data_IF_821986078469
#
_entry.id   IF_821986078469
#
_cell.length_a   1.000
_cell.length_b   1.000
_cell.length_c   1.000
_cell.angle_alpha   90.00
_cell.angle_beta   90.00
_cell.angle_gamma   90.00
#
_symmetry.space_group_name_H-M   'P 1'
#
loop_
_entity.id
_entity.type
_entity.pdbx_description
1 polymer ?
#
# COMPACT_ATOMS: atom_id res chain seq x y z
N UNK A 1 -0.06 29.33 5.50
CA UNK A 1 -1.23 28.71 6.45
C UNK A 1 -1.71 28.13 5.20
N UNK A 2 -1.85 26.24 5.10
CA UNK A 2 -2.05 25.76 3.95
C UNK A 2 -3.00 24.94 4.80
N UNK A 3 -4.50 25.17 4.75
CA UNK A 3 -5.87 24.38 5.19
C UNK A 3 -5.72 23.51 4.35
N UNK A 4 -4.97 22.42 5.23
CA UNK A 4 -5.52 21.07 4.42
C UNK A 4 -6.78 20.97 4.54
N UNK A 5 -7.45 20.71 3.68
CA UNK A 5 -9.01 20.11 3.63
C UNK A 5 -9.03 18.75 3.82
N UNK A 6 -9.15 18.44 5.40
CA UNK A 6 -9.15 17.72 5.38
C UNK A 6 -10.55 16.77 5.04
N UNK A 7 -9.96 15.83 4.49
CA UNK A 7 -10.54 14.45 3.61
C UNK A 7 -12.86 13.94 4.46
N UNK A 8 -13.35 14.11 3.35
CA UNK A 8 -15.00 13.96 4.03
C UNK A 8 -15.37 12.64 5.48
N UNK A 9 -14.71 12.04 5.17
CA UNK A 9 -14.03 10.29 6.53
C UNK A 9 -14.07 11.24 7.72
N UNK A 10 -13.06 12.18 7.76
CA UNK A 10 -12.33 13.14 8.60
C UNK A 10 -13.32 14.34 9.23
N UNK A 11 -14.61 14.65 9.07
CA UNK A 11 -15.04 16.08 8.90
C UNK A 11 -16.14 15.72 9.91
N UNK A 12 -16.26 14.45 10.37
CA UNK A 12 -17.65 13.69 11.29
C UNK A 12 -17.17 13.04 12.54
N UNK A 13 -15.97 12.85 12.00
CA UNK A 13 -15.11 10.93 13.59
C UNK A 13 -14.80 12.37 14.23
N UNK A 14 -14.04 11.95 15.72
CA UNK A 14 -13.81 12.01 16.67
C UNK A 14 -11.90 12.21 16.19
N UNK A 15 -11.12 12.83 15.28
CA UNK A 15 -9.94 12.90 15.12
C UNK A 15 -8.93 12.32 15.99
N UNK A 16 -8.78 12.19 17.26
CA UNK A 16 -7.92 12.01 18.02
C UNK A 16 -7.93 10.16 17.79
N UNK A 17 -7.04 9.81 17.18
CA UNK A 17 -7.15 8.53 17.26
C UNK A 17 -5.70 7.47 18.87
N UNK A 18 -6.85 7.20 19.80
CA UNK A 18 -5.78 7.03 20.71
C UNK A 18 -5.66 5.51 20.65
N UNK A 19 -4.27 5.10 20.17
CA UNK A 19 -3.81 3.98 19.41
C UNK A 19 -2.41 4.25 19.25
N UNK A 20 -1.45 4.00 20.02
CA UNK A 20 0.25 2.80 20.30
C UNK A 20 0.71 2.75 18.44
N UNK A 21 0.01 2.09 17.63
CA UNK A 21 0.09 1.62 16.33
C UNK A 21 -0.17 1.83 15.32
N UNK A 22 -1.01 3.56 15.15
CA UNK A 22 -1.54 3.97 14.07
C UNK A 22 -0.61 4.06 12.98
N UNK A 23 -1.41 3.93 12.09
CA UNK A 23 -1.02 4.19 9.99
C UNK A 23 -1.40 5.01 9.52
N UNK A 24 -1.16 5.73 8.42
CA UNK A 24 0.28 5.71 8.19
C UNK A 24 1.45 6.15 8.61
N UNK A 25 2.70 5.61 8.34
CA UNK A 25 4.05 6.05 8.40
C UNK A 25 5.32 6.70 8.21
N UNK A 26 5.72 7.82 8.25
CA UNK A 26 7.42 8.01 7.55
C UNK A 26 8.19 6.76 7.55
N UNK A 27 8.50 6.42 6.48
CA UNK A 27 9.22 5.39 6.46
C UNK A 27 10.83 5.52 6.64
N UNK A 28 11.41 5.83 7.72
CA UNK A 28 12.93 6.73 7.78
C UNK A 28 13.87 5.32 7.08
N UNK A 29 13.97 5.13 5.94
CA UNK A 29 14.94 3.45 5.59
C UNK A 29 16.07 3.20 6.21
N UNK A 30 16.71 4.37 6.59
CA UNK A 30 18.10 4.20 7.55
C UNK A 30 17.95 3.44 8.95
N UNK A 31 17.04 4.10 9.38
CA UNK A 31 16.65 3.56 10.81
C UNK A 31 15.92 2.34 10.58
N UNK A 32 15.17 1.59 9.57
CA UNK A 32 14.97 0.83 9.04
C UNK A 32 15.75 -0.90 10.03
N UNK A 33 15.49 -1.91 10.85
CA UNK A 33 16.09 -2.98 10.98
C UNK A 33 16.05 -3.87 10.52
N UNK A 34 17.36 -4.31 9.31
CA UNK A 34 17.30 -5.47 8.73
C UNK A 34 17.11 -6.51 9.24
N UNK A 35 16.24 -7.19 9.02
CA UNK A 35 15.56 -8.37 9.92
C UNK A 35 15.93 -10.28 8.93
N UNK A 36 16.88 -10.91 9.21
CA UNK A 36 17.71 -11.90 7.73
C UNK A 36 16.27 -13.10 8.21
N UNK A 37 15.63 -12.59 9.06
CA UNK A 37 14.37 -14.08 9.55
C UNK A 37 13.24 -13.67 8.56
N UNK A 38 13.16 -12.67 8.13
CA UNK A 38 11.80 -12.34 7.00
C UNK A 38 12.27 -12.70 6.08
N UNK A 39 11.14 -13.92 5.44
CA UNK A 39 11.29 -15.21 4.35
C UNK A 39 10.86 -14.12 3.38
N UNK A 40 11.32 -14.47 2.20
CA UNK A 40 10.19 -13.98 0.81
C UNK A 40 8.87 -14.28 1.36
N UNK A 41 8.47 -13.39 0.47
CA UNK A 41 6.84 -13.15 0.51
C UNK A 41 6.32 -13.53 -0.71
N UNK A 42 5.84 -15.02 -0.54
CA UNK A 42 5.17 -15.68 -1.92
C UNK A 42 3.80 -15.21 -1.93
N UNK A 43 3.32 -14.55 -3.22
CA UNK A 43 1.68 -14.31 -3.79
C UNK A 43 1.38 -14.76 -4.45
N UNK A 44 0.42 -15.55 -4.49
CA UNK A 44 -0.50 -16.65 -5.19
C UNK A 44 -2.03 -15.95 -5.87
N UNK A 45 -2.77 -15.03 -6.37
CA UNK A 45 -4.00 -14.89 -6.91
C UNK A 45 -4.19 -15.59 -8.04
N UNK A 46 -5.53 -16.30 -8.07
CA UNK A 46 -6.16 -16.85 -8.89
C UNK A 46 -7.22 -15.85 -9.66
N UNK A 47 -6.82 -14.94 -10.97
CA UNK A 47 -7.58 -14.16 -11.75
C UNK A 47 -8.64 -14.16 -11.42
N UNK A 48 -9.74 -15.68 -11.49
CA UNK A 48 -10.84 -15.92 -11.46
C UNK A 48 -11.93 -15.13 -10.52
N UNK A 49 -11.08 -15.45 -9.05
CA UNK A 49 -11.54 -14.58 -7.73
C UNK A 49 -11.82 -13.83 -7.96
N UNK A 50 -11.56 -12.55 -8.67
CA UNK A 50 -11.93 -11.25 -8.88
C UNK A 50 -13.39 -10.89 -9.36
N UNK A 51 -14.15 -10.13 -8.29
CA UNK A 51 -15.76 -9.74 -8.69
C UNK A 51 -15.92 -9.01 -9.41
N UNK A 52 -16.28 -7.71 -8.66
CA UNK A 52 -16.36 -6.31 -9.20
C UNK A 52 -15.77 -5.10 -8.76
N UNK A 53 -15.76 -4.20 -9.29
CA UNK A 53 -15.50 -2.89 -8.61
C UNK A 53 -16.64 -2.18 -8.60
N UNK A 54 -16.38 -1.42 -7.72
CA UNK A 54 -16.87 -0.12 -6.74
C UNK A 54 -17.07 0.78 -6.56
N UNK A 55 -17.42 1.82 -6.30
CA UNK A 55 -17.06 3.30 -5.61
C UNK A 55 -17.92 3.27 -4.69
N UNK A 56 -17.32 2.91 -3.02
CA UNK A 56 -17.67 3.00 -2.29
C UNK A 56 -18.10 4.81 -1.57
N UNK A 57 -17.68 5.95 -2.13
CA UNK A 57 -17.43 7.33 -1.63
C UNK A 57 -16.55 7.81 -0.78
N UNK A 58 -15.12 6.39 -1.06
CA UNK A 58 -13.88 7.06 0.24
C UNK A 58 -12.87 6.91 -0.91
N UNK A 59 -12.92 5.66 -1.89
CA UNK A 59 -12.54 5.13 -2.53
C UNK A 59 -12.82 4.39 -3.47
N UNK A 60 -12.70 3.45 -4.91
CA UNK A 60 -13.37 2.61 -5.27
C UNK A 60 -12.59 1.03 -4.68
N UNK A 61 -13.14 0.07 -4.90
CA UNK A 61 -12.87 -1.07 -4.25
C UNK A 61 -12.54 -2.28 -5.62
N UNK A 62 -11.57 -3.21 -5.69
CA UNK A 62 -12.01 -3.97 -6.20
C UNK A 62 -11.98 -4.97 -5.56
N UNK A 63 -13.10 -6.06 -5.70
CA UNK A 63 -13.08 -7.28 -4.12
C UNK A 63 -12.99 -8.59 -5.33
N UNK A 64 -12.75 -9.58 -4.10
CA UNK A 64 -12.40 -10.77 -4.62
C UNK A 64 -13.17 -11.97 -3.63
N UNK A 65 -13.57 -12.74 -4.30
CA UNK A 65 -13.85 -14.12 -3.65
C UNK A 65 -12.48 -14.70 -2.42
N UNK A 66 -13.53 -14.92 -1.22
CA UNK A 66 -12.55 -15.27 -0.16
C UNK A 66 -12.84 -16.40 0.60
N UNK A 67 -14.01 -17.29 0.08
CA UNK A 67 -14.14 -18.23 0.63
C UNK A 67 -13.01 -19.26 0.70
N UNK A 68 -11.86 -19.38 0.04
CA UNK A 68 -10.91 -20.29 -0.37
C UNK A 68 -9.57 -19.96 -0.53
N UNK A 69 -8.47 -20.42 -0.51
CA UNK A 69 -7.05 -20.06 -0.36
C UNK A 69 -7.17 -20.28 -1.98
N UNK A 70 -7.68 -19.57 -2.85
CA UNK A 70 -7.15 -19.49 -4.56
C UNK A 70 -5.97 -18.17 -4.25
N UNK A 71 -6.37 -17.22 -3.42
CA UNK A 71 -6.09 -15.85 -4.19
C UNK A 71 -5.66 -15.89 -2.15
N UNK A 72 -4.09 -15.67 -2.18
CA UNK A 72 -3.60 -15.76 -0.79
C UNK A 72 -2.14 -15.08 -0.99
N UNK A 73 -1.53 -14.88 0.31
CA UNK A 73 0.05 -14.42 0.63
C UNK A 73 0.47 -15.03 1.83
N UNK A 74 1.69 -15.24 1.78
CA UNK A 74 2.43 -16.23 2.96
C UNK A 74 3.80 -15.88 3.10
N UNK A 75 4.36 -16.35 4.06
CA UNK A 75 5.95 -16.19 4.37
C UNK A 75 5.84 -14.41 4.42
N UNK A 76 6.98 -14.28 4.49
CA UNK A 76 7.36 -13.28 4.96
C UNK A 76 7.68 -12.65 6.41
N UNK A 77 6.99 -11.90 7.03
CA UNK A 77 6.39 -11.35 8.48
C UNK A 77 5.10 -12.21 8.90
N UNK A 78 4.37 -13.21 7.83
CA UNK A 78 3.13 -13.73 8.47
C UNK A 78 3.33 -15.17 9.33
N UNK A 79 2.64 -15.64 9.47
CA UNK A 79 2.84 -16.86 10.39
C UNK A 79 2.29 -17.92 9.80
N UNK A 80 0.63 -17.32 8.83
CA UNK A 80 -0.21 -18.10 8.23
C UNK A 80 -0.41 -17.55 6.61
N UNK A 81 -1.16 -18.18 5.71
CA UNK A 81 -1.39 -17.26 4.87
C UNK A 81 -2.23 -16.76 4.88
N UNK A 82 -2.86 -15.45 4.23
CA UNK A 82 -3.77 -15.06 4.67
C UNK A 82 -4.89 -14.35 3.31
N UNK A 83 -5.73 -14.60 3.06
CA UNK A 83 -7.22 -14.21 1.84
C UNK A 83 -6.72 -12.99 1.49
N UNK A 84 -7.06 -12.81 0.02
CA UNK A 84 -7.09 -11.47 -0.63
C UNK A 84 -8.69 -11.22 -0.31
N UNK A 85 -8.97 -10.05 0.22
CA UNK A 85 -10.25 -9.24 0.66
C UNK A 85 -10.67 -8.78 -0.68
N UNK A 86 -9.92 -7.67 -0.69
CA UNK A 86 -10.01 -6.42 -2.04
C UNK A 86 -8.52 -5.92 -2.06
N UNK A 87 -8.32 -5.23 -2.85
CA UNK A 87 -7.33 -3.66 -3.42
C UNK A 87 -8.28 -2.72 -3.63
N UNK A 88 -7.51 -1.60 -3.09
CA UNK A 88 -7.83 -0.23 -3.27
C UNK A 88 -6.73 0.62 -3.36
N UNK A 89 -6.87 2.37 -3.75
CA UNK A 89 -6.14 2.83 -4.10
C UNK A 89 -6.27 4.54 -3.11
N UNK A 90 -5.07 5.18 -3.00
CA UNK A 90 -4.97 6.60 -2.08
C UNK A 90 -4.26 7.18 -3.43
N UNK A 91 -4.92 8.64 -3.34
CA UNK A 91 -3.92 9.67 -4.70
C UNK A 91 -4.22 10.48 -3.97
N UNK A 92 -3.70 11.75 -4.40
CA UNK A 92 -3.44 12.87 -4.44
C UNK A 92 -4.37 13.82 -5.86
N UNK A 93 -4.70 14.94 -5.19
CA UNK A 93 -5.35 16.11 -6.58
C UNK A 93 -4.38 16.60 -7.25
N UNK A 94 -2.72 15.86 -7.26
CA UNK A 94 -1.72 16.66 -8.22
C UNK A 94 -0.68 15.53 -7.89
N UNK A 95 0.01 15.32 -8.74
CA UNK A 95 1.54 14.40 -8.99
C UNK A 95 2.02 14.06 -7.82
N UNK A 96 2.48 15.56 -6.70
CA UNK A 96 3.67 15.69 -5.95
C UNK A 96 2.81 15.22 -4.71
N UNK A 97 1.90 14.58 -4.52
CA UNK A 97 1.54 13.77 -2.92
C UNK A 97 0.16 12.65 -3.57
N UNK A 98 0.10 12.04 -2.54
CA UNK A 98 -1.11 11.23 -2.97
C UNK A 98 -1.30 9.93 -1.71
N UNK A 99 0.11 9.36 -1.41
CA UNK A 99 0.71 8.09 -1.05
C UNK A 99 0.05 8.82 0.27
N UNK A 100 -0.38 7.61 1.57
CA UNK A 100 -0.50 7.69 2.68
C UNK A 100 0.90 7.36 3.54
N UNK A 101 1.55 6.48 3.20
CA UNK A 101 2.77 6.07 4.01
C UNK A 101 3.94 6.90 2.92
N UNK A 102 5.24 7.43 3.60
CA UNK A 102 6.26 8.30 3.34
C UNK A 102 7.26 7.52 3.18
N UNK A 103 8.51 7.69 2.46
CA UNK A 103 9.82 7.26 2.43
C UNK A 103 10.95 8.52 2.63
N UNK A 104 11.52 8.60 3.83
CA UNK A 104 12.23 9.78 4.12
C UNK A 104 11.94 11.53 3.98
N UNK A 105 10.25 11.19 4.70
CA UNK A 105 9.54 11.82 4.21
C UNK A 105 8.85 12.63 2.52
N UNK A 106 9.30 11.51 1.63
CA UNK A 106 8.72 11.51 0.24
C UNK A 106 7.70 10.77 0.18
N UNK A 107 6.65 11.81 -0.43
CA UNK A 107 5.48 11.27 -1.19
C UNK A 107 5.97 10.76 -2.47
N UNK A 108 4.30 9.78 -2.74
CA UNK A 108 3.92 9.57 -4.23
C UNK A 108 2.71 9.67 -4.14
N UNK A 109 2.36 10.12 -5.70
CA UNK A 109 1.37 10.54 -6.12
C UNK A 109 0.19 9.78 -5.77
N UNK A 110 0.32 8.29 -5.90
CA UNK A 110 -0.76 7.66 -5.24
C UNK A 110 0.25 6.37 -4.59
N UNK A 111 -0.70 5.20 -3.72
CA UNK A 111 -0.89 3.85 -3.41
C UNK A 111 -1.39 3.45 -2.77
N UNK A 112 -1.57 2.18 -3.50
CA UNK A 112 -2.20 0.51 -3.77
C UNK A 112 -2.11 -0.02 -2.41
N UNK A 113 -3.31 -0.59 -1.95
CA UNK A 113 -3.41 -1.42 -1.02
C UNK A 113 -3.94 -2.69 -1.24
N UNK A 114 -2.82 -3.39 -0.94
CA UNK A 114 -3.72 -5.13 -1.18
C UNK A 114 -4.21 -5.54 0.37
N UNK A 115 -5.11 -5.59 0.40
CA UNK A 115 -6.07 -6.56 2.00
C UNK A 115 -6.21 -7.46 1.87
N UNK A 116 -5.54 -8.00 2.93
CA UNK A 116 -5.84 -9.90 3.18
C UNK A 116 -6.41 -9.94 4.56
N UNK A 117 -6.79 -10.93 5.00
CA UNK A 117 -7.18 -11.07 6.35
C UNK A 117 -6.72 -12.88 6.62
N UNK A 118 -6.93 -13.18 8.18
CA UNK A 118 -6.02 -14.26 8.67
C UNK A 118 -7.45 -15.63 8.53
N UNK A 119 -7.93 -16.25 7.57
CA UNK A 119 -8.91 -17.13 7.59
C UNK A 119 -8.62 -18.06 8.09
N UNK A 120 -6.99 -18.52 8.45
CA UNK A 120 -6.86 -19.75 9.55
C UNK A 120 -7.00 -19.29 10.66
N UNK A 121 -6.86 -18.03 11.31
CA UNK A 121 -7.30 -17.96 12.87
C UNK A 121 -8.91 -17.19 12.85
N UNK A 122 -9.26 -16.74 12.22
CA UNK A 122 -10.47 -16.12 12.56
C UNK A 122 -11.86 -16.54 11.62
N UNK A 123 -13.06 -16.73 11.62
CA UNK A 123 -13.89 -17.38 11.11
C UNK A 123 -14.21 -16.26 9.64
N UNK A 124 -14.41 -15.24 10.11
CA UNK A 124 -14.64 -13.79 9.09
C UNK A 124 -13.84 -12.75 9.01
N UNK A 125 -13.89 -11.56 7.71
CA UNK A 125 -12.94 -10.67 7.42
C UNK A 125 -13.51 -9.52 8.97
N UNK A 126 -14.22 -9.69 9.08
CA UNK A 126 -15.12 -8.35 10.10
C UNK A 126 -14.34 -8.70 11.56
N UNK A 127 -14.48 -10.06 12.14
CA UNK A 127 -13.75 -10.17 13.78
C UNK A 127 -11.73 -10.03 13.31
N UNK A 128 -11.23 -10.70 11.75
CA UNK A 128 -9.80 -10.09 12.00
C UNK A 128 -9.72 -9.08 11.57
N UNK A 129 -10.54 -7.91 11.10
CA UNK A 129 -10.20 -6.43 10.96
C UNK A 129 -10.04 -5.98 12.77
N UNK A 130 -11.01 -6.18 13.54
CA UNK A 130 -10.79 -6.25 14.65
C UNK A 130 -9.64 -6.20 15.75
N UNK A 131 -8.82 -7.58 15.20
CA UNK A 131 -7.61 -8.21 16.29
C UNK A 131 -6.60 -8.20 15.66
N UNK A 132 -5.63 -8.31 16.50
CA UNK A 132 -4.04 -8.53 16.47
C UNK A 132 -3.69 -9.72 15.73
N UNK A 133 -3.00 -8.92 14.31
CA UNK A 133 -2.54 -10.31 12.82
C UNK A 133 -3.41 -10.96 12.44
N UNK A 134 -4.58 -10.09 12.48
CA UNK A 134 -5.92 -9.89 11.30
C UNK A 134 -5.98 -9.91 10.19
N UNK A 135 -4.88 -8.90 9.98
CA UNK A 135 -5.28 -8.37 8.28
C UNK A 135 -3.26 -8.24 8.06
N UNK A 136 -3.49 -8.12 6.99
CA UNK A 136 -1.98 -8.49 6.17
C UNK A 136 -2.19 -7.36 4.65
N UNK A 137 -1.43 -6.35 5.55
CA UNK A 137 -1.88 -5.34 4.09
C UNK A 137 -0.32 -5.20 2.62
N UNK A 138 -0.32 -5.34 1.93
CA UNK A 138 0.84 -5.00 1.00
C UNK A 138 0.43 -3.55 0.47
N UNK A 139 1.45 -2.49 1.00
CA UNK A 139 1.38 -0.88 0.24
C UNK A 139 2.05 -0.74 -0.94
N UNK A 140 2.00 -0.69 -2.25
CA UNK A 140 2.60 -0.49 -3.40
C UNK A 140 2.35 1.23 -3.61
N UNK A 141 3.47 2.35 -3.48
CA UNK A 141 3.85 3.20 -4.33
C UNK A 141 3.79 2.76 -5.50
N UNK A 142 2.53 4.33 -6.17
CA UNK A 142 2.75 5.13 -7.51
C UNK A 142 3.49 5.99 -7.95
N UNK A 143 4.19 5.65 -8.66
CA UNK A 143 5.59 7.46 -9.50
C UNK A 143 5.11 7.50 -10.76
N UNK A 144 5.00 8.58 -11.11
CA UNK A 144 4.70 8.57 -12.60
C UNK A 144 6.30 8.42 -13.62
N UNK A 145 5.67 7.56 -14.73
CA UNK A 145 6.86 7.08 -15.31
C UNK A 145 6.29 6.81 -16.62
N UNK A 146 6.39 5.32 -16.99
CA UNK A 146 6.15 4.47 -18.08
C UNK A 146 4.73 4.35 -17.88
N UNK A 147 3.61 4.11 -19.08
CA UNK A 147 2.17 3.50 -18.99
C UNK A 147 2.59 2.23 -18.29
N UNK A 148 0.99 2.16 -17.37
CA UNK A 148 1.31 0.78 -16.98
C UNK A 148 0.22 -0.08 -17.48
N UNK A 149 0.50 -0.86 -19.00
CA UNK A 149 -0.36 -1.56 -19.36
C UNK A 149 -1.61 -2.69 -19.04
N UNK A 150 -0.87 -3.34 -18.07
CA UNK A 150 -2.04 -4.44 -17.71
C UNK A 150 -2.82 -3.76 -16.28
N UNK A 151 -2.59 -2.53 -15.79
CA UNK A 151 -3.57 -1.52 -15.09
C UNK A 151 -4.66 -0.83 -15.98
N UNK A 152 -4.06 -0.83 -17.42
CA UNK A 152 -4.98 -0.24 -18.00
C UNK A 152 -6.74 -0.58 -18.48
N UNK A 153 -6.91 -1.56 -18.05
CA UNK A 153 -7.97 -2.71 -18.24
C UNK A 153 -8.84 -2.10 -16.84
N UNK A 154 -8.27 -1.90 -15.65
CA UNK A 154 -9.20 -1.39 -14.29
C UNK A 154 -9.37 0.39 -14.56
N UNK A 155 -8.33 1.06 -15.60
CA UNK A 155 -8.80 2.10 -15.25
C UNK A 155 -9.79 2.63 -16.42
N UNK A 156 -9.94 1.85 -17.78
CA UNK A 156 -10.85 1.74 -18.51
C UNK A 156 -12.23 1.44 -17.59
N UNK A 157 -12.25 0.69 -16.69
CA UNK A 157 -13.32 0.80 -15.91
C UNK A 157 -13.90 1.85 -15.67
N UNK A 158 -12.75 2.63 -14.97
CA UNK A 158 -13.30 3.65 -13.74
C UNK A 158 -14.12 4.73 -13.89
N UNK A 159 -14.49 5.53 -15.71
CA UNK A 159 -15.92 6.00 -15.97
C UNK A 159 -17.05 5.31 -15.72
N UNK A 160 -17.10 4.17 -15.59
CA UNK A 160 -18.64 3.35 -15.70
C UNK A 160 -18.70 3.00 -13.91
N UNK A 161 -17.77 3.55 -12.85
CA UNK A 161 -18.21 3.55 -11.63
C UNK A 161 -17.47 5.11 -10.84
N UNK A 162 -17.65 6.17 -11.92
CA UNK A 162 -17.49 7.52 -11.32
C UNK A 162 -18.20 8.41 -10.07
N UNK A 163 -19.61 7.61 -10.06
CA UNK A 163 -20.16 7.91 -8.68
C UNK A 163 -20.13 7.76 -7.78
N UNK A 164 -20.35 7.69 -6.75
CA UNK A 164 -20.58 6.94 -5.35
C UNK A 164 -21.69 6.40 -5.55
N UNK A 165 -21.58 4.61 -4.81
CA UNK A 165 -22.47 3.62 -4.35
C UNK A 165 -22.66 2.97 -6.00
N UNK A 166 -21.97 3.73 -7.21
CA UNK A 166 -21.70 2.48 -8.58
C UNK A 166 -20.87 1.70 -8.47
N UNK A 167 -21.18 0.11 -8.78
CA UNK A 167 -20.80 -0.84 -9.10
C UNK A 167 -20.56 -1.85 -10.67
N UNK A 168 -19.06 -2.08 -11.00
CA UNK A 168 -19.79 -2.81 -12.40
C UNK A 168 -19.08 -4.44 -12.05
N UNK A 169 -19.20 -5.33 -12.86
CA UNK A 169 -18.62 -6.68 -12.78
C UNK A 169 -17.21 -6.56 -13.56
N UNK A 170 -16.19 -6.68 -12.94
CA UNK A 170 -15.03 -6.35 -13.70
C UNK A 170 -14.47 -7.86 -14.31
N UNK A 171 -15.15 -9.15 -14.10
CA UNK A 171 -14.45 -10.08 -14.21
C UNK A 171 -12.84 -11.04 -13.94
N UNK A 172 -12.13 -11.63 -14.95
CA UNK A 172 -11.10 -11.84 -14.31
C UNK A 172 -9.93 -10.66 -14.31
N UNK A 173 -9.02 -10.68 -13.01
CA UNK A 173 -7.97 -9.80 -13.04
C UNK A 173 -6.98 -10.36 -12.09
N UNK A 174 -5.84 -10.36 -12.57
CA UNK A 174 -4.95 -10.44 -11.64
C UNK A 174 -4.23 -9.56 -10.96
N UNK A 175 -4.09 -9.27 -9.83
CA UNK A 175 -3.41 -7.81 -9.19
C UNK A 175 -1.78 -8.32 -9.01
N UNK A 176 -1.28 -9.48 -9.04
CA UNK A 176 0.29 -9.44 -9.05
C UNK A 176 0.73 -8.59 -10.44
N UNK A 177 -0.14 -8.33 -10.96
CA UNK A 177 0.24 -7.10 -12.18
C UNK A 177 0.61 -6.10 -11.56
N UNK A 178 0.42 -5.42 -10.73
CA UNK A 178 0.50 -4.61 -9.84
C UNK A 178 1.56 -4.42 -8.88
N UNK A 179 2.38 -5.90 -8.94
CA UNK A 179 3.79 -5.59 -8.04
C UNK A 179 5.21 -5.15 -8.95
N UNK A 180 5.67 -4.59 -7.76
CA UNK A 180 7.12 -4.19 -8.51
C UNK A 180 7.92 -5.87 -8.38
N UNK A 181 8.85 -5.56 -9.51
CA UNK A 181 9.37 -6.79 -9.59
C UNK A 181 10.20 -6.85 -8.26
N UNK A 182 11.04 -5.68 -7.43
CA UNK A 182 11.97 -6.00 -6.48
C UNK A 182 11.28 -6.77 -5.01
N UNK A 183 11.35 -8.29 -4.55
CA UNK A 183 11.24 -8.81 -3.54
C UNK A 183 10.94 -7.96 -2.50
N UNK A 184 12.03 -7.13 -2.65
CA UNK A 184 12.30 -6.46 -1.08
C UNK A 184 11.19 -5.84 -0.76
N UNK A 185 10.82 -4.90 0.70
CA UNK A 185 10.02 -4.65 1.56
C UNK A 185 10.37 -4.26 3.15
N UNK A 186 10.00 -3.83 3.56
CA UNK A 186 9.30 -3.00 4.85
C UNK A 186 8.35 -3.73 5.62
N UNK A 187 8.29 -3.57 6.89
CA UNK A 187 7.70 -4.32 7.85
C UNK A 187 6.97 -3.71 8.90
N UNK A 188 6.00 -3.80 9.76
CA UNK A 188 5.47 -3.32 10.95
C UNK A 188 4.22 -3.42 11.40
N UNK A 189 4.07 -3.28 12.72
CA UNK A 189 2.35 -3.77 13.16
C UNK A 189 1.64 -2.28 13.03
N UNK A 190 0.63 -2.40 12.20
CA UNK A 190 0.36 -0.66 12.33
C UNK A 190 -1.53 -0.89 12.09
N UNK A 191 -1.92 0.04 11.86
CA UNK A 191 -3.71 0.21 11.82
C UNK A 191 -3.96 -0.18 10.41
N UNK A 192 -5.21 -0.11 10.44
CA UNK A 192 -6.28 0.47 9.05
C UNK A 192 -6.32 1.71 9.08
N UNK A 193 -6.02 2.65 7.75
CA UNK A 193 -6.09 3.77 7.71
C UNK A 193 -7.51 4.56 7.60
N UNK A 194 -8.46 3.91 7.03
CA UNK A 194 -9.53 4.29 7.19
C UNK A 194 -10.47 3.85 8.68
N UNK A 195 -11.55 4.36 8.97
CA UNK A 195 -12.38 4.19 10.00
C UNK A 195 -12.49 2.40 10.41
N UNK A 196 -12.83 1.62 10.85
CA UNK A 196 -12.40 2.20 12.68
C UNK A 196 -11.16 2.55 12.82
N UNK A 197 -10.45 2.40 12.08
CA UNK A 197 -8.55 2.48 12.20
C UNK A 197 -8.09 1.73 13.33
N UNK A 198 -8.66 0.02 13.56
CA UNK A 198 -8.14 -0.78 14.05
C UNK A 198 -6.76 -1.68 13.80
N UNK A 199 -5.86 -1.41 15.13
CA UNK A 199 -4.96 -1.72 14.90
C UNK A 199 -4.17 -3.28 15.04
N UNK A 200 -5.30 -3.56 13.56
CA UNK A 200 -5.38 -5.26 13.70
C UNK A 200 -4.27 -5.73 11.86
N UNK A 201 -3.59 -4.47 11.78
CA UNK A 201 -2.85 -4.73 10.44
C UNK A 201 -1.60 -4.90 10.58
N UNK A 202 -0.80 -5.90 9.87
CA UNK A 202 0.65 -6.32 9.21
C UNK A 202 1.02 -5.61 8.19
N UNK A 203 1.39 -4.52 8.34
CA UNK A 203 1.77 -3.71 7.01
C UNK A 203 2.88 -4.26 6.27
N UNK A 204 2.91 -4.62 4.84
CA UNK A 204 3.85 -4.69 4.09
C UNK A 204 4.46 -4.02 2.85
N UNK A 205 5.11 -3.01 3.32
CA UNK A 205 5.36 -1.83 2.36
C UNK A 205 6.13 -2.36 1.34
N UNK A 206 6.18 -2.55 -0.06
CA UNK A 206 7.07 -2.74 -1.41
C UNK A 206 8.23 -1.73 -1.53
N UNK A 207 9.32 -1.86 -1.32
CA UNK A 207 10.50 -0.92 -1.44
C UNK A 207 10.19 0.17 -2.64
N UNK A 208 10.22 -0.87 -3.85
CA UNK A 208 10.12 -0.17 -5.46
C UNK A 208 8.68 0.14 -5.89
N UNK A 209 8.49 1.51 -5.85
CA UNK A 209 7.37 1.44 -6.62
C UNK A 209 7.04 1.50 -7.83
N UNK A 210 5.98 1.13 -8.30
CA UNK A 210 5.39 1.12 -9.90
C UNK A 210 5.18 2.20 -10.75
N UNK A 211 5.61 2.24 -11.75
CA UNK A 211 5.63 3.45 -12.73
C UNK A 211 3.80 3.15 -13.30
N UNK A 212 3.37 4.18 -13.47
CA UNK A 212 1.86 4.92 -13.84
C UNK A 212 2.33 6.05 -14.86
N UNK A 213 1.77 6.28 -15.83
CA UNK A 213 1.10 7.34 -16.47
C UNK A 213 0.48 8.26 -16.40
N UNK A 214 0.82 9.93 -16.76
CA UNK A 214 0.19 11.02 -16.16
C UNK A 214 -1.86 11.03 -16.44
N UNK A 215 -1.58 10.28 -17.62
CA UNK A 215 -3.00 10.03 -17.98
C UNK A 215 -3.89 8.90 -17.26
N UNK A 216 -3.16 7.96 -16.65
CA UNK A 216 -4.24 6.94 -16.50
C UNK A 216 -4.34 7.06 -14.72
N UNK A 217 -3.28 8.28 -14.09
CA UNK A 217 -3.89 8.50 -12.75
C UNK A 217 -4.19 10.00 -12.93
N UNK A 218 -4.62 10.83 -13.92
CA UNK A 218 -5.97 11.48 -14.03
C UNK A 218 -7.13 11.03 -13.96
N UNK A 219 -7.35 9.82 -14.50
CA UNK A 219 -8.04 8.95 -14.64
C UNK A 219 -9.04 8.63 -12.99
N UNK A 220 -8.04 8.65 -12.10
CA UNK A 220 -8.92 8.46 -10.69
C UNK A 220 -8.95 9.08 -10.56
N UNK A 221 -8.57 10.92 -10.35
CA UNK A 221 -9.57 11.87 -10.13
C UNK A 221 -10.19 12.40 -10.96
N UNK A 222 -11.02 11.87 -11.60
CA UNK A 222 -12.44 11.96 -12.39
C UNK A 222 -13.13 11.23 -11.60
N UNK A 223 -12.87 10.50 -10.33
CA UNK A 223 -13.85 9.40 -9.89
C UNK A 223 -15.01 11.30 -8.47
N UNK A 224 -15.70 10.39 -8.17
CA UNK A 224 -16.35 11.55 -7.31
C UNK A 224 -16.81 11.04 -5.72
N UNK A 225 -16.99 11.48 -4.96
CA UNK A 225 -16.87 11.35 -3.15
C UNK A 225 -18.82 11.26 -3.39
N UNK A 226 -19.37 12.02 -4.30
CA UNK A 226 -20.55 12.39 -4.35
C UNK A 226 -21.52 10.91 -5.03
N UNK A 227 -23.12 11.03 -4.74
CA UNK A 227 -23.63 10.10 -5.28
C UNK A 227 -24.08 10.59 -7.01
N UNK A 228 -24.92 10.17 -7.63
CA UNK A 228 -26.01 10.82 -9.31
C UNK A 228 -26.67 11.58 -8.59
N UNK A 229 -26.70 12.87 -9.66
CA UNK A 229 -27.83 13.85 -8.66
C UNK A 229 -27.28 14.54 -7.80
N UNK A 230 -26.16 14.53 -6.85
CA UNK A 230 -25.21 15.46 -6.26
C UNK A 230 -24.43 16.00 -6.28
N UNK A 231 -24.34 17.47 -5.69
CA UNK A 231 -23.32 18.36 -6.06
C UNK A 231 -21.98 17.61 -6.18
N UNK A 232 -21.30 17.36 -7.43
CA UNK A 232 -20.12 17.07 -7.18
C UNK A 232 -18.76 17.23 -6.61
N UNK A 233 -18.41 16.19 -5.50
CA UNK A 233 -17.27 16.61 -5.29
C UNK A 233 -16.12 15.44 -5.80
N UNK A 234 -15.10 15.82 -6.68
CA UNK A 234 -14.11 15.07 -6.78
C UNK A 234 -13.29 14.18 -5.84
N UNK A 235 -13.37 13.03 -5.41
CA UNK A 235 -12.76 12.09 -4.98
C UNK A 235 -10.76 12.15 -5.34
N UNK A 236 -10.45 13.11 -4.46
CA UNK A 236 -8.71 13.29 -4.20
C UNK A 236 -8.60 13.27 -2.92
N UNK A 237 -7.57 13.59 -2.61
CA UNK A 237 -6.60 13.84 -0.99
C UNK A 237 -7.24 12.60 -0.56
N UNK A 238 -7.59 11.53 -1.16
CA UNK A 238 -8.30 10.70 -0.19
C UNK A 238 -7.65 9.64 0.61
N UNK A 239 -6.55 10.50 1.59
CA UNK A 239 -5.37 9.93 2.27
C UNK A 239 -5.05 10.11 3.56
N UNK A 240 -4.78 9.59 4.45
CA UNK A 240 -4.62 10.08 6.03
C UNK A 240 -3.22 10.35 6.20
N UNK A 241 -3.45 11.65 6.81
CA UNK A 241 -2.18 12.03 7.47
C UNK A 241 -1.18 11.40 8.54
N UNK A 242 0.44 11.42 8.09
CA UNK A 242 0.87 10.68 9.15
C UNK A 242 0.67 10.51 10.69
N UNK A 243 0.95 9.26 10.97
CA UNK A 243 0.53 9.05 12.59
C UNK A 243 2.27 8.64 13.13
N UNK A 244 2.47 9.00 14.48
CA UNK A 244 3.58 8.78 14.96
C UNK A 244 4.13 7.68 14.96
N UNK A 245 5.39 6.80 14.59
CA UNK A 245 5.96 5.65 15.03
C UNK A 245 5.79 5.12 16.26
N UNK A 246 5.68 6.24 17.10
CA UNK A 246 6.02 5.49 18.63
C UNK A 246 7.11 4.90 19.04
N UNK A 247 6.70 3.66 19.90
CA UNK A 247 8.05 2.77 20.49
C UNK A 247 8.16 1.39 18.86
N UNK A 248 7.03 1.41 17.96
CA UNK A 248 7.38 0.50 17.10
C UNK A 248 8.45 0.43 16.14
N UNK A 249 9.08 -0.29 15.55
CA UNK A 249 10.59 -0.25 15.40
C UNK A 249 9.72 -1.13 13.63
N UNK A 250 10.25 -0.27 12.29
CA UNK A 250 10.17 -0.68 11.48
C UNK A 250 11.70 -2.12 10.76
N UNK A 251 11.04 -2.87 10.12
CA UNK A 251 11.79 -4.08 10.02
C UNK A 251 12.30 -4.24 7.79
N UNK A 252 13.08 -4.88 7.71
CA UNK A 252 13.46 -4.46 6.48
C UNK A 252 13.82 -5.98 6.02
N UNK A 253 13.57 -6.84 4.95
CA UNK A 253 13.67 -7.72 4.44
C UNK A 253 15.30 -7.61 3.51
N UNK A 254 15.95 -6.93 3.41
CA UNK A 254 17.10 -6.35 2.33
C UNK A 254 18.17 -5.55 3.41
N UNK A 255 19.32 -5.38 3.10
CA UNK A 255 20.52 -4.72 3.95
C UNK A 255 20.50 -3.61 3.59
N UNK A 256 20.88 -2.50 4.03
CA UNK A 256 21.54 -1.15 3.66
C UNK A 256 23.04 -1.37 3.43
N UNK A 257 23.32 -1.73 2.27
CA UNK A 257 24.76 -2.07 1.76
C UNK A 257 24.96 0.02 2.01
N UNK A 258 25.96 -0.01 3.05
CA UNK A 258 26.75 0.78 3.14
C UNK A 258 28.23 0.39 2.59
N UNK A 259 28.03 1.44 1.10
CA UNK A 259 28.93 1.46 0.38
C UNK A 259 29.88 2.58 1.34
N UNK A 260 30.59 1.87 2.38
CA UNK A 260 31.79 2.79 2.76
C UNK A 260 33.27 2.64 1.99
N UNK A 261 32.73 3.78 0.90
CA UNK A 261 33.92 4.60 0.14
C UNK A 261 34.89 4.78 1.11
N UNK A 262 35.69 3.42 1.85
CA UNK A 262 36.89 3.50 1.69
C UNK A 262 38.00 3.37 0.75
N UNK A 263 37.93 4.09 0.21
CA UNK A 263 39.55 3.87 -1.00
C UNK A 263 40.60 3.01 -0.17
N UNK A 264 40.52 1.43 -0.36
CA UNK A 264 41.91 0.88 -0.27
C UNK A 264 42.78 1.72 -0.48
N UNK A 265 43.79 2.27 0.43
CA UNK A 265 44.79 2.74 1.06
C UNK A 265 46.28 1.67 -0.34
N UNK A 266 46.56 2.15 -1.53
CA UNK A 266 47.79 1.41 -2.06
C UNK A 266 48.50 0.45 -1.13
N UNK A 267 48.86 -0.32 -0.60
CA UNK A 267 50.12 -1.10 0.05
C UNK A 267 51.45 -0.56 -0.59
N UNK A 268 52.30 0.02 0.30
CA UNK A 268 53.25 0.52 -0.01
C UNK A 268 54.36 -0.37 -1.03
N UNK A 269 54.74 -0.29 -2.14
CA UNK A 269 55.88 -1.45 -2.69
C UNK A 269 56.86 -1.54 -2.37
N UNK A 270 57.51 -2.46 -1.45
CA UNK A 270 58.90 -2.81 -0.83
C UNK A 270 59.47 -2.95 -1.91
N UNK A 271 60.52 -1.71 -2.16
CA UNK A 271 61.82 -2.04 -3.61
C UNK A 271 62.43 -2.59 -2.88
N UNK A 272 62.64 -3.84 -3.01
CA UNK A 272 64.33 -4.66 -2.80
C UNK A 272 65.57 -4.56 -3.72
N UNK A 273 66.08 -3.82 -3.16
CA UNK A 273 66.99 -3.93 -3.73
C UNK A 273 67.98 -5.07 -3.35
N UNK A 274 68.49 -5.30 -4.73
CA UNK A 274 69.67 -6.59 -4.47
C UNK A 274 70.86 -5.92 -4.85
N UNK A 275 72.21 -6.54 -3.99
CA UNK A 275 73.51 -6.06 -4.32
C UNK A 275 74.20 -6.22 -5.79
#
# INVERSE_FOLDING_TARGET
MFLWRVHPLWESVDLVPAGERQSPINIRWRDSVYDPGLKPLTISYDPTTCLHVWNNGYSFLVEFEDSTDKSVIEGGPLEHNYRLKQFHFHWGAIDAWGSEHTVDSKCYPAELHLVHWNAVKFENFEDAALEENGLAVIGVFLKLGKHHKELQKLVDTLPSIKHKDTLVEFGSFDPSCLMPACPDYWTYSGSLTTPPLSESVTWIIKKQPVEVDHDQLEQFRTLLFTSEGEKEKRMVDNFRPLQPLMNRTVRSSFRHDYVLNIQAKPQPSTSQATP
#
